data_IF_961787012077
#
_entry.id   IF_961787012077
#
_cell.length_a   1.000
_cell.length_b   1.000
_cell.length_c   1.000
_cell.angle_alpha   90.00
_cell.angle_beta   90.00
_cell.angle_gamma   90.00
#
_symmetry.space_group_name_H-M   'P 1'
#
loop_
_entity.id
_entity.type
_entity.pdbx_description
1 polymer ?
2 polymer ?
3 branched ?
4 non-polymer ?
5 non-polymer ?
6 non-polymer ?
7 non-polymer ?
8 water ?
#
# COMPACT_ATOMS: atom_id res chain seq x y z
N UNK A 1 19.12 20.85 -18.16
CA UNK A 1 18.67 19.47 -18.04
C UNK A 1 17.14 19.43 -17.96
N UNK A 2 16.55 18.42 -18.58
CA UNK A 2 15.11 18.19 -18.53
C UNK A 2 14.85 16.72 -18.24
N UNK A 3 13.60 16.41 -17.91
CA UNK A 3 13.23 15.06 -17.49
C UNK A 3 12.77 14.23 -18.68
N UNK A 4 13.37 13.05 -18.83
CA UNK A 4 12.96 12.09 -19.85
C UNK A 4 11.77 11.31 -19.32
N UNK A 5 10.64 11.40 -20.03
CA UNK A 5 9.40 10.74 -19.62
C UNK A 5 9.42 9.30 -20.11
N UNK A 6 9.10 8.38 -19.20
CA UNK A 6 9.01 6.95 -19.50
C UNK A 6 7.55 6.52 -19.50
N UNK A 7 7.11 5.90 -20.59
CA UNK A 7 5.74 5.43 -20.73
C UNK A 7 5.74 3.91 -20.79
N UNK A 8 5.03 3.29 -19.86
CA UNK A 8 4.93 1.84 -19.78
C UNK A 8 3.59 1.37 -20.35
N UNK A 9 3.63 0.22 -21.02
CA UNK A 9 2.44 -0.37 -21.63
C UNK A 9 2.56 -1.88 -21.53
N UNK A 10 1.44 -2.60 -21.29
CA UNK A 10 0.13 -2.01 -21.02
C UNK A 10 0.02 -1.51 -19.58
N UNK A 11 -1.08 -0.85 -19.24
CA UNK A 11 -1.27 -0.42 -17.86
C UNK A 11 -1.49 -1.59 -16.92
N UNK A 12 -2.21 -2.60 -17.39
CA UNK A 12 -2.48 -3.80 -16.60
C UNK A 12 -2.30 -5.03 -17.47
N UNK A 13 -1.73 -6.08 -16.89
CA UNK A 13 -1.52 -7.34 -17.58
C UNK A 13 -2.04 -8.48 -16.72
N UNK A 14 -2.84 -9.36 -17.31
CA UNK A 14 -3.43 -10.48 -16.59
C UNK A 14 -3.10 -11.76 -17.34
N UNK A 15 -2.28 -12.61 -16.73
CA UNK A 15 -1.81 -13.83 -17.38
C UNK A 15 -1.85 -14.98 -16.38
N UNK A 16 -1.90 -16.19 -16.91
CA UNK A 16 -1.95 -17.41 -16.11
C UNK A 16 -0.55 -17.85 -15.71
N UNK A 17 -0.42 -18.60 -14.61
CA UNK A 17 0.89 -19.11 -14.23
C UNK A 17 1.50 -19.95 -15.34
N UNK A 18 2.82 -19.84 -15.49
CA UNK A 18 3.53 -20.51 -16.55
C UNK A 18 3.66 -19.72 -17.84
N UNK A 19 2.83 -18.69 -18.03
CA UNK A 19 2.92 -17.86 -19.22
C UNK A 19 4.09 -16.89 -19.10
N UNK A 20 4.31 -16.11 -20.15
CA UNK A 20 5.39 -15.16 -20.22
C UNK A 20 4.83 -13.74 -20.30
N UNK A 21 5.29 -12.88 -19.40
CA UNK A 21 4.89 -11.49 -19.37
C UNK A 21 5.88 -10.64 -20.15
N UNK A 22 5.36 -9.71 -20.93
CA UNK A 22 6.17 -8.79 -21.74
C UNK A 22 5.75 -7.37 -21.41
N UNK A 23 6.61 -6.64 -20.72
CA UNK A 23 6.31 -5.29 -20.25
C UNK A 23 7.15 -4.29 -21.02
N UNK A 24 6.50 -3.26 -21.56
CA UNK A 24 7.16 -2.28 -22.40
C UNK A 24 7.46 -1.00 -21.61
N UNK A 25 8.54 -0.33 -21.99
CA UNK A 25 8.96 0.93 -21.39
C UNK A 25 9.53 1.81 -22.50
N UNK A 26 8.76 2.81 -22.92
CA UNK A 26 9.16 3.70 -24.00
C UNK A 26 9.66 5.02 -23.43
N UNK A 27 10.78 5.51 -23.96
CA UNK A 27 11.39 6.75 -23.51
C UNK A 27 11.12 7.86 -24.53
N UNK A 28 10.87 9.07 -24.02
CA UNK A 28 10.58 10.20 -24.91
C UNK A 28 11.79 10.58 -25.75
N UNK A 29 13.00 10.30 -25.28
CA UNK A 29 14.20 10.48 -26.06
C UNK A 29 15.19 9.38 -25.69
N UNK A 30 16.31 9.34 -26.42
CA UNK A 30 17.25 8.25 -26.29
C UNK A 30 17.85 8.18 -24.88
N UNK A 31 17.95 6.97 -24.35
CA UNK A 31 18.62 6.70 -23.08
C UNK A 31 20.03 6.22 -23.38
N UNK A 32 21.03 6.99 -22.92
CA UNK A 32 22.41 6.71 -23.28
C UNK A 32 22.91 5.42 -22.66
N UNK A 33 23.83 4.75 -23.37
CA UNK A 33 24.40 3.48 -22.94
C UNK A 33 23.30 2.49 -22.59
N UNK A 34 23.48 1.75 -21.50
CA UNK A 34 22.40 0.89 -21.00
C UNK A 34 21.99 1.37 -19.61
N UNK A 35 21.48 2.58 -19.53
CA UNK A 35 21.16 3.22 -18.25
C UNK A 35 19.66 3.11 -17.95
N UNK A 36 19.19 1.88 -17.79
CA UNK A 36 17.79 1.63 -17.46
C UNK A 36 17.71 0.53 -16.41
N UNK A 37 16.75 0.67 -15.49
CA UNK A 37 16.54 -0.30 -14.43
C UNK A 37 15.06 -0.68 -14.36
N UNK A 38 14.80 -1.81 -13.71
CA UNK A 38 13.45 -2.32 -13.51
C UNK A 38 13.23 -2.64 -12.03
N UNK A 39 12.04 -2.33 -11.54
CA UNK A 39 11.69 -2.55 -10.14
C UNK A 39 10.37 -3.32 -10.03
N UNK A 40 10.24 -4.06 -8.94
CA UNK A 40 9.00 -4.73 -8.56
C UNK A 40 8.55 -4.18 -7.22
N UNK A 41 7.29 -3.76 -7.13
CA UNK A 41 6.75 -3.19 -5.90
C UNK A 41 5.52 -3.96 -5.44
N UNK A 42 5.49 -4.26 -4.14
CA UNK A 42 4.37 -4.89 -3.47
C UNK A 42 3.75 -3.90 -2.49
N UNK A 43 2.51 -4.14 -2.05
CA UNK A 43 1.83 -3.18 -1.16
C UNK A 43 2.60 -2.97 0.14
N UNK A 44 2.64 -1.71 0.58
CA UNK A 44 3.28 -1.34 1.82
C UNK A 44 4.78 -1.47 1.86
N UNK A 45 5.42 -1.62 0.70
CA UNK A 45 6.87 -1.81 0.65
C UNK A 45 7.48 -0.92 -0.42
N UNK A 46 8.73 -0.52 -0.25
CA UNK A 46 9.41 0.24 -1.30
C UNK A 46 9.64 -0.64 -2.52
N UNK A 47 9.87 -0.04 -3.69
CA UNK A 47 10.20 -0.84 -4.87
C UNK A 47 11.45 -1.68 -4.66
N UNK A 48 11.47 -2.85 -5.30
CA UNK A 48 12.57 -3.79 -5.20
C UNK A 48 13.30 -3.83 -6.55
N UNK A 49 14.59 -3.53 -6.54
CA UNK A 49 15.37 -3.52 -7.77
C UNK A 49 15.48 -4.93 -8.33
N UNK A 50 15.06 -5.11 -9.58
CA UNK A 50 15.18 -6.39 -10.28
C UNK A 50 16.32 -6.39 -11.29
N UNK A 51 16.27 -5.47 -12.25
CA UNK A 51 17.24 -5.40 -13.33
C UNK A 51 17.89 -4.02 -13.31
N UNK A 52 19.19 -3.99 -13.54
CA UNK A 52 19.92 -2.75 -13.77
C UNK A 52 20.82 -2.95 -14.98
N UNK A 53 21.25 -1.84 -15.58
CA UNK A 53 22.04 -1.94 -16.80
C UNK A 53 21.30 -2.63 -17.91
N UNK A 54 19.99 -2.42 -18.00
CA UNK A 54 19.10 -2.97 -19.03
C UNK A 54 18.92 -4.47 -18.87
N UNK A 55 20.03 -5.22 -18.72
CA UNK A 55 19.96 -6.68 -18.71
C UNK A 55 20.60 -7.35 -17.50
N UNK A 56 21.27 -6.61 -16.61
CA UNK A 56 21.94 -7.23 -15.48
C UNK A 56 20.98 -7.37 -14.31
N UNK A 57 20.87 -8.60 -13.78
CA UNK A 57 19.95 -8.87 -12.70
C UNK A 57 20.57 -8.50 -11.35
N UNK A 58 19.71 -8.15 -10.40
CA UNK A 58 20.13 -7.90 -9.04
C UNK A 58 20.30 -9.22 -8.28
N UNK A 59 20.94 -9.14 -7.13
CA UNK A 59 21.17 -10.33 -6.32
C UNK A 59 19.85 -10.94 -5.87
N UNK A 60 19.68 -12.23 -6.14
CA UNK A 60 18.48 -12.94 -5.76
C UNK A 60 17.37 -12.94 -6.79
N UNK A 61 17.57 -12.30 -7.94
CA UNK A 61 16.56 -12.26 -8.99
C UNK A 61 16.72 -13.50 -9.87
N UNK A 62 15.66 -14.29 -10.06
CA UNK A 62 15.78 -15.52 -10.86
C UNK A 62 16.07 -15.23 -12.32
N UNK A 63 16.51 -16.27 -13.02
CA UNK A 63 16.84 -16.15 -14.44
C UNK A 63 15.61 -15.88 -15.31
N UNK A 64 14.40 -16.14 -14.79
CA UNK A 64 13.20 -15.90 -15.59
C UNK A 64 12.89 -14.42 -15.75
N UNK A 65 13.53 -13.54 -15.00
CA UNK A 65 13.46 -12.10 -15.20
C UNK A 65 14.60 -11.68 -16.11
N UNK A 66 14.27 -11.13 -17.29
CA UNK A 66 15.29 -10.67 -18.21
C UNK A 66 14.85 -9.35 -18.84
N UNK A 67 15.81 -8.46 -19.06
CA UNK A 67 15.52 -7.19 -19.69
C UNK A 67 16.34 -6.99 -20.95
N UNK A 68 15.84 -6.15 -21.86
CA UNK A 68 16.54 -5.88 -23.11
C UNK A 68 16.13 -4.50 -23.60
N UNK A 69 16.64 -4.13 -24.76
CA UNK A 69 16.29 -2.89 -25.42
C UNK A 69 17.42 -1.88 -25.40
N UNK A 70 17.21 -0.81 -26.15
CA UNK A 70 18.17 0.29 -26.24
C UNK A 70 17.44 1.49 -26.83
N UNK A 71 18.11 2.64 -26.79
CA UNK A 71 17.56 3.85 -27.35
C UNK A 71 16.33 4.34 -26.60
N UNK A 72 15.15 4.10 -27.18
CA UNK A 72 13.89 4.53 -26.59
C UNK A 72 12.92 3.38 -26.35
N UNK A 73 13.34 2.14 -26.60
CA UNK A 73 12.45 0.99 -26.48
C UNK A 73 13.13 -0.06 -25.60
N UNK A 74 12.50 -0.36 -24.46
CA UNK A 74 13.01 -1.33 -23.50
C UNK A 74 11.89 -2.27 -23.09
N UNK A 75 12.26 -3.50 -22.72
CA UNK A 75 11.29 -4.52 -22.40
C UNK A 75 11.77 -5.36 -21.22
N UNK A 76 10.86 -5.64 -20.29
CA UNK A 76 11.07 -6.59 -19.22
C UNK A 76 10.27 -7.86 -19.51
N UNK A 77 10.95 -9.00 -19.51
CA UNK A 77 10.35 -10.29 -19.83
C UNK A 77 10.38 -11.18 -18.60
N UNK A 78 9.23 -11.71 -18.22
CA UNK A 78 9.09 -12.61 -17.07
C UNK A 78 8.50 -13.92 -17.59
N UNK A 79 9.33 -14.95 -17.65
CA UNK A 79 8.86 -16.26 -18.08
C UNK A 79 8.45 -17.10 -16.88
N UNK A 80 7.65 -18.13 -17.14
CA UNK A 80 7.18 -19.06 -16.11
C UNK A 80 6.57 -18.30 -14.93
N UNK A 81 5.54 -17.51 -15.24
CA UNK A 81 4.93 -16.65 -14.24
C UNK A 81 4.45 -17.46 -13.05
N UNK A 82 4.63 -16.89 -11.86
CA UNK A 82 4.20 -17.48 -10.60
C UNK A 82 3.28 -16.51 -9.87
N UNK A 83 2.58 -17.02 -8.86
CA UNK A 83 1.63 -16.18 -8.12
C UNK A 83 2.31 -15.00 -7.46
N UNK A 84 3.52 -15.21 -6.93
CA UNK A 84 4.25 -14.13 -6.27
C UNK A 84 4.72 -13.05 -7.24
N UNK A 85 4.61 -13.27 -8.55
CA UNK A 85 4.95 -12.23 -9.52
C UNK A 85 3.86 -11.19 -9.65
N UNK A 86 2.71 -11.39 -8.99
CA UNK A 86 1.64 -10.40 -8.95
C UNK A 86 2.14 -9.16 -8.21
N UNK A 87 2.36 -8.07 -8.95
CA UNK A 87 2.92 -6.85 -8.39
C UNK A 87 2.85 -5.77 -9.45
N UNK A 88 3.38 -4.60 -9.11
CA UNK A 88 3.51 -3.47 -10.03
C UNK A 88 4.99 -3.35 -10.38
N UNK A 89 5.29 -3.20 -11.67
CA UNK A 89 6.65 -3.12 -12.16
C UNK A 89 6.90 -1.75 -12.77
N UNK A 90 7.98 -1.11 -12.36
CA UNK A 90 8.38 0.20 -12.86
C UNK A 90 9.71 0.10 -13.57
N UNK A 91 9.87 0.88 -14.64
CA UNK A 91 11.18 1.09 -15.24
C UNK A 91 11.72 2.45 -14.82
N UNK A 92 13.04 2.58 -14.83
CA UNK A 92 13.69 3.81 -14.40
C UNK A 92 14.97 4.00 -15.20
N UNK A 93 15.13 5.17 -15.79
CA UNK A 93 16.32 5.52 -16.54
C UNK A 93 17.23 6.40 -15.70
N UNK A 94 18.54 6.26 -15.91
CA UNK A 94 19.52 7.14 -15.29
C UNK A 94 20.55 7.62 -16.30
N UNK A 95 20.14 7.75 -17.57
CA UNK A 95 20.99 8.40 -18.55
C UNK A 95 21.05 9.90 -18.32
N UNK A 96 19.92 10.50 -17.92
CA UNK A 96 19.82 11.87 -17.50
C UNK A 96 19.42 11.89 -16.02
N UNK A 97 18.79 12.96 -15.57
CA UNK A 97 18.30 13.00 -14.20
C UNK A 97 17.24 11.92 -14.03
N UNK A 98 17.32 11.09 -13.00
CA UNK A 98 16.50 9.87 -12.95
C UNK A 98 15.01 10.16 -13.01
N UNK A 99 14.30 9.38 -13.83
CA UNK A 99 12.86 9.41 -13.90
C UNK A 99 12.33 7.98 -13.95
N UNK A 100 11.07 7.82 -13.54
CA UNK A 100 10.43 6.52 -13.48
C UNK A 100 9.25 6.46 -14.46
N UNK A 101 8.93 5.25 -14.91
CA UNK A 101 7.68 5.02 -15.61
C UNK A 101 6.52 5.01 -14.63
N UNK A 102 5.31 5.00 -15.19
CA UNK A 102 4.11 5.01 -14.37
C UNK A 102 3.76 3.63 -13.82
N UNK A 103 4.35 2.58 -14.34
CA UNK A 103 4.16 1.25 -13.77
C UNK A 103 3.18 0.41 -14.57
N UNK A 104 3.40 -0.90 -14.53
CA UNK A 104 2.50 -1.88 -15.13
C UNK A 104 2.12 -2.88 -14.06
N UNK A 105 0.82 -3.01 -13.79
CA UNK A 105 0.33 -3.96 -12.80
C UNK A 105 0.15 -5.32 -13.45
N UNK A 106 0.72 -6.36 -12.85
CA UNK A 106 0.63 -7.72 -13.35
C UNK A 106 -0.28 -8.51 -12.41
N UNK A 107 -1.42 -8.95 -12.94
CA UNK A 107 -2.32 -9.85 -12.23
C UNK A 107 -2.08 -11.27 -12.71
N UNK A 108 -1.98 -12.20 -11.76
CA UNK A 108 -1.75 -13.61 -12.07
C UNK A 108 -3.09 -14.32 -12.01
N UNK A 109 -3.50 -14.93 -13.12
CA UNK A 109 -4.78 -15.61 -13.17
C UNK A 109 -4.75 -16.86 -12.28
N UNK A 110 -5.94 -17.27 -11.85
CA UNK A 110 -6.11 -18.51 -11.10
C UNK A 110 -7.49 -19.06 -11.39
N UNK A 111 -7.79 -20.21 -10.79
CA UNK A 111 -9.13 -20.78 -10.92
C UNK A 111 -10.16 -19.86 -10.28
N UNK A 112 -11.40 -19.96 -10.76
CA UNK A 112 -12.48 -19.16 -10.20
C UNK A 112 -12.67 -19.53 -8.74
N UNK A 113 -12.79 -18.52 -7.89
CA UNK A 113 -13.02 -18.71 -6.46
C UNK A 113 -14.15 -17.79 -6.03
N UNK A 114 -15.27 -18.38 -5.62
CA UNK A 114 -16.37 -17.57 -5.12
C UNK A 114 -15.99 -16.93 -3.79
N UNK A 115 -16.53 -15.76 -3.49
CA UNK A 115 -16.24 -15.13 -2.20
C UNK A 115 -17.05 -15.75 -1.07
N UNK A 116 -16.42 -15.90 0.08
CA UNK A 116 -17.13 -16.17 1.32
C UNK A 116 -17.59 -14.83 1.88
N UNK A 117 -18.90 -14.70 2.10
CA UNK A 117 -19.50 -13.43 2.47
C UNK A 117 -19.88 -13.47 3.96
N UNK A 118 -19.54 -12.39 4.66
CA UNK A 118 -19.85 -12.21 6.08
C UNK A 118 -20.38 -10.80 6.30
N UNK A 119 -21.46 -10.68 7.07
CA UNK A 119 -21.98 -9.38 7.46
C UNK A 119 -21.72 -9.17 8.95
N UNK A 120 -21.49 -7.92 9.33
CA UNK A 120 -21.19 -7.57 10.72
C UNK A 120 -22.14 -6.47 11.17
N UNK A 121 -22.93 -6.68 12.22
CA UNK A 121 -23.75 -5.61 12.76
C UNK A 121 -22.90 -4.58 13.49
N UNK A 122 -23.43 -3.37 13.71
CA UNK A 122 -22.69 -2.39 14.50
C UNK A 122 -22.50 -2.88 15.93
N UNK A 123 -21.36 -2.52 16.51
CA UNK A 123 -21.08 -2.89 17.89
C UNK A 123 -21.86 -2.00 18.86
N UNK A 124 -22.08 -2.52 20.07
CA UNK A 124 -22.72 -1.73 21.11
C UNK A 124 -21.85 -0.54 21.51
N UNK A 125 -20.52 -0.68 21.42
CA UNK A 125 -19.64 0.45 21.72
C UNK A 125 -19.88 1.60 20.76
N UNK A 126 -20.00 1.31 19.46
CA UNK A 126 -20.20 2.38 18.49
C UNK A 126 -21.60 2.98 18.62
N UNK A 127 -22.60 2.14 18.90
CA UNK A 127 -23.97 2.65 19.02
C UNK A 127 -24.09 3.67 20.15
N UNK A 128 -23.31 3.51 21.22
CA UNK A 128 -23.30 4.52 22.26
C UNK A 128 -22.77 5.86 21.75
N UNK A 129 -21.87 5.83 20.75
CA UNK A 129 -21.30 7.06 20.20
C UNK A 129 -22.27 7.82 19.30
N UNK A 130 -23.41 7.22 18.95
CA UNK A 130 -24.38 7.87 18.11
C UNK A 130 -24.29 7.53 16.63
N UNK A 131 -23.40 6.62 16.25
CA UNK A 131 -23.22 6.22 14.86
C UNK A 131 -23.32 4.70 14.76
N UNK A 132 -23.63 4.21 13.56
CA UNK A 132 -23.74 2.78 13.31
C UNK A 132 -23.10 2.47 11.96
N UNK A 133 -22.08 1.62 11.99
CA UNK A 133 -21.41 1.15 10.78
C UNK A 133 -21.73 -0.33 10.59
N UNK A 134 -22.28 -0.68 9.43
CA UNK A 134 -22.52 -2.06 9.03
C UNK A 134 -21.47 -2.42 8.00
N UNK A 135 -20.83 -3.58 8.17
CA UNK A 135 -19.72 -3.99 7.33
C UNK A 135 -20.05 -5.31 6.66
N UNK A 136 -19.70 -5.40 5.37
CA UNK A 136 -19.83 -6.62 4.59
C UNK A 136 -18.46 -7.02 4.08
N UNK A 137 -18.10 -8.28 4.29
CA UNK A 137 -16.80 -8.80 3.92
C UNK A 137 -16.95 -9.86 2.83
N UNK A 138 -16.23 -9.66 1.72
CA UNK A 138 -16.09 -10.66 0.66
C UNK A 138 -14.66 -11.17 0.71
N UNK A 139 -14.49 -12.43 1.09
CA UNK A 139 -13.18 -12.97 1.42
C UNK A 139 -12.70 -13.93 0.33
N UNK A 140 -11.51 -13.66 -0.22
CA UNK A 140 -10.73 -14.58 -1.03
C UNK A 140 -11.50 -15.04 -2.27
N UNK A 141 -11.71 -14.09 -3.18
CA UNK A 141 -12.43 -14.38 -4.41
C UNK A 141 -11.56 -14.05 -5.63
N UNK A 142 -11.95 -14.64 -6.77
CA UNK A 142 -11.33 -14.37 -8.05
C UNK A 142 -12.31 -14.79 -9.13
N UNK A 143 -12.50 -14.01 -10.21
CA UNK A 143 -11.79 -12.77 -10.55
C UNK A 143 -12.18 -11.56 -9.69
N UNK A 144 -11.53 -10.43 -9.98
CA UNK A 144 -11.73 -9.23 -9.18
C UNK A 144 -13.16 -8.69 -9.30
N UNK A 145 -13.78 -8.86 -10.45
CA UNK A 145 -15.12 -8.30 -10.67
C UNK A 145 -16.12 -8.89 -9.69
N UNK A 146 -16.81 -7.99 -8.97
CA UNK A 146 -17.79 -8.38 -7.97
C UNK A 146 -18.72 -7.19 -7.74
N UNK A 147 -19.96 -7.50 -7.39
CA UNK A 147 -20.97 -6.49 -7.11
C UNK A 147 -21.46 -6.66 -5.68
N UNK A 148 -21.45 -5.58 -4.91
CA UNK A 148 -21.98 -5.56 -3.56
C UNK A 148 -23.14 -4.58 -3.52
N UNK A 149 -24.30 -5.05 -3.05
CA UNK A 149 -25.49 -4.23 -2.96
C UNK A 149 -26.02 -4.26 -1.53
N UNK A 150 -26.10 -3.08 -0.91
CA UNK A 150 -26.70 -2.95 0.40
C UNK A 150 -28.20 -2.76 0.27
N UNK A 151 -28.96 -3.46 1.11
CA UNK A 151 -30.41 -3.33 1.14
C UNK A 151 -30.85 -3.12 2.58
N UNK A 152 -31.61 -2.06 2.82
CA UNK A 152 -32.12 -1.70 4.13
C UNK A 152 -33.63 -1.72 4.05
N UNK A 153 -34.25 -2.73 4.64
CA UNK A 153 -35.69 -2.98 4.48
C UNK A 153 -36.06 -3.03 2.99
N UNK A 154 -35.25 -3.77 2.24
CA UNK A 154 -35.36 -3.99 0.80
C UNK A 154 -35.14 -2.72 -0.02
N UNK A 155 -34.70 -1.63 0.61
CA UNK A 155 -34.35 -0.42 -0.12
C UNK A 155 -32.92 -0.53 -0.59
N UNK A 156 -32.72 -0.47 -1.91
CA UNK A 156 -31.37 -0.51 -2.47
C UNK A 156 -30.62 0.77 -2.12
N UNK A 157 -29.46 0.61 -1.50
CA UNK A 157 -28.63 1.73 -1.10
C UNK A 157 -27.70 2.12 -2.25
N UNK A 158 -27.71 3.41 -2.61
CA UNK A 158 -26.88 3.92 -3.69
C UNK A 158 -26.19 5.21 -3.22
N UNK A 159 -24.87 5.16 -3.15
CA UNK A 159 -24.09 6.31 -2.69
C UNK A 159 -23.96 6.43 -1.20
N UNK A 160 -24.35 5.41 -0.43
CA UNK A 160 -24.34 5.47 1.02
C UNK A 160 -23.25 4.61 1.66
N UNK A 161 -22.42 3.96 0.85
CA UNK A 161 -21.41 3.06 1.37
C UNK A 161 -20.07 3.33 0.70
N UNK A 162 -19.01 2.83 1.34
CA UNK A 162 -17.66 2.90 0.79
C UNK A 162 -17.03 1.51 0.88
N UNK A 163 -16.16 1.21 -0.08
CA UNK A 163 -15.52 -0.09 -0.14
C UNK A 163 -14.04 0.07 -0.48
N UNK A 164 -13.25 -0.92 -0.06
CA UNK A 164 -11.87 -1.01 -0.48
C UNK A 164 -11.53 -2.47 -0.73
N UNK A 165 -10.53 -2.69 -1.58
CA UNK A 165 -10.14 -4.03 -2.03
C UNK A 165 -8.66 -4.19 -1.80
N UNK A 166 -8.26 -5.33 -1.26
CA UNK A 166 -6.84 -5.63 -1.12
C UNK A 166 -6.23 -5.90 -2.49
N UNK A 167 -4.92 -5.71 -2.58
CA UNK A 167 -4.20 -6.15 -3.76
C UNK A 167 -4.19 -7.67 -3.81
N UNK A 168 -3.96 -8.20 -5.02
CA UNK A 168 -4.02 -9.64 -5.21
C UNK A 168 -3.02 -10.35 -4.29
N UNK A 169 -3.51 -11.36 -3.57
CA UNK A 169 -2.65 -12.08 -2.64
C UNK A 169 -1.53 -12.77 -3.40
N UNK A 170 -0.31 -12.65 -2.89
CA UNK A 170 0.85 -13.20 -3.58
C UNK A 170 0.92 -14.72 -3.50
N UNK A 171 0.10 -15.35 -2.67
CA UNK A 171 0.14 -16.79 -2.49
C UNK A 171 -1.02 -17.52 -3.15
N UNK A 172 -2.26 -17.10 -2.88
CA UNK A 172 -3.43 -17.76 -3.46
C UNK A 172 -4.10 -16.95 -4.56
N UNK A 173 -3.58 -15.78 -4.90
CA UNK A 173 -4.01 -15.01 -6.07
C UNK A 173 -5.46 -14.54 -5.98
N UNK A 174 -6.01 -14.44 -4.77
CA UNK A 174 -7.36 -13.96 -4.60
C UNK A 174 -7.36 -12.49 -4.16
N UNK A 175 -8.55 -11.90 -4.22
CA UNK A 175 -8.83 -10.57 -3.70
C UNK A 175 -9.81 -10.70 -2.53
N UNK A 176 -9.86 -9.65 -1.71
CA UNK A 176 -10.90 -9.52 -0.69
C UNK A 176 -11.43 -8.09 -0.72
N UNK A 177 -12.70 -7.94 -0.36
CA UNK A 177 -13.36 -6.64 -0.39
C UNK A 177 -14.09 -6.40 0.92
N UNK A 178 -13.98 -5.18 1.42
CA UNK A 178 -14.69 -4.74 2.62
C UNK A 178 -15.55 -3.54 2.24
N UNK A 179 -16.84 -3.61 2.59
CA UNK A 179 -17.78 -2.53 2.32
C UNK A 179 -18.45 -2.09 3.61
N UNK A 180 -18.54 -0.78 3.81
CA UNK A 180 -19.03 -0.19 5.05
C UNK A 180 -20.23 0.69 4.76
N UNK A 181 -21.38 0.34 5.34
CA UNK A 181 -22.58 1.17 5.29
C UNK A 181 -22.69 1.88 6.63
N UNK A 182 -22.58 3.20 6.62
CA UNK A 182 -22.61 4.00 7.84
C UNK A 182 -23.87 4.85 7.88
N UNK A 183 -24.55 4.82 9.02
CA UNK A 183 -25.73 5.64 9.28
C UNK A 183 -25.62 6.23 10.67
N UNK A 184 -26.37 7.30 10.90
CA UNK A 184 -26.54 7.80 12.25
C UNK A 184 -27.34 6.79 13.07
N UNK A 185 -27.19 6.86 14.40
CA UNK A 185 -27.93 5.96 15.27
C UNK A 185 -29.44 6.15 15.09
N UNK A 186 -29.88 7.39 14.88
CA UNK A 186 -31.30 7.66 14.69
C UNK A 186 -31.81 7.00 13.42
N UNK A 187 -31.09 7.17 12.31
CA UNK A 187 -31.53 6.54 11.06
C UNK A 187 -31.38 5.03 11.11
N UNK A 188 -30.36 4.53 11.82
CA UNK A 188 -30.17 3.09 11.95
C UNK A 188 -31.35 2.44 12.66
N UNK A 189 -31.88 3.09 13.69
CA UNK A 189 -32.99 2.54 14.45
C UNK A 189 -34.34 2.76 13.78
N UNK A 190 -34.38 3.39 12.61
CA UNK A 190 -35.62 3.52 11.87
C UNK A 190 -35.95 2.28 11.05
N UNK A 191 -35.00 1.36 10.89
CA UNK A 191 -35.16 0.22 10.00
C UNK A 191 -34.82 -1.06 10.73
N UNK A 192 -35.21 -2.19 10.12
CA UNK A 192 -35.09 -3.49 10.75
C UNK A 192 -34.09 -4.39 10.05
N UNK A 193 -34.29 -4.65 8.76
CA UNK A 193 -33.51 -5.64 8.02
C UNK A 193 -32.36 -4.94 7.31
N UNK A 194 -31.13 -5.36 7.62
CA UNK A 194 -29.93 -4.87 6.96
C UNK A 194 -29.26 -6.04 6.24
N UNK A 195 -29.16 -5.93 4.92
CA UNK A 195 -28.73 -7.04 4.08
C UNK A 195 -27.61 -6.62 3.15
N UNK A 196 -26.73 -7.58 2.84
CA UNK A 196 -25.64 -7.40 1.90
C UNK A 196 -25.77 -8.50 0.83
N UNK A 197 -26.00 -8.09 -0.41
CA UNK A 197 -26.20 -9.04 -1.51
C UNK A 197 -24.98 -8.97 -2.43
N UNK A 198 -24.35 -10.13 -2.65
CA UNK A 198 -23.09 -10.23 -3.36
C UNK A 198 -23.32 -11.02 -4.66
N UNK A 199 -22.85 -10.46 -5.77
CA UNK A 199 -22.89 -11.11 -7.07
C UNK A 199 -21.47 -11.34 -7.55
N UNK A 200 -21.17 -12.57 -7.97
CA UNK A 200 -19.85 -12.95 -8.42
C UNK A 200 -19.98 -14.19 -9.29
N UNK A 201 -19.15 -14.29 -10.33
CA UNK A 201 -19.30 -15.38 -11.28
C UNK A 201 -18.99 -16.74 -10.67
N UNK A 202 -18.34 -16.79 -9.51
CA UNK A 202 -18.15 -18.04 -8.80
C UNK A 202 -19.38 -18.54 -8.07
N UNK A 203 -20.39 -17.70 -7.91
CA UNK A 203 -21.64 -18.06 -7.25
C UNK A 203 -22.69 -18.45 -8.27
N UNK A 204 -23.43 -19.52 -7.99
CA UNK A 204 -24.51 -19.92 -8.89
C UNK A 204 -25.66 -18.92 -8.88
N UNK A 205 -25.81 -18.17 -7.79
CA UNK A 205 -26.81 -17.14 -7.66
C UNK A 205 -26.32 -16.15 -6.63
N UNK A 206 -26.83 -14.91 -6.63
CA UNK A 206 -26.38 -13.93 -5.65
C UNK A 206 -26.64 -14.41 -4.21
N UNK A 207 -25.66 -14.18 -3.35
CA UNK A 207 -25.75 -14.55 -1.94
C UNK A 207 -26.08 -13.31 -1.13
N UNK A 208 -26.99 -13.47 -0.16
CA UNK A 208 -27.41 -12.37 0.71
C UNK A 208 -27.14 -12.76 2.16
N UNK A 209 -26.41 -11.90 2.86
CA UNK A 209 -26.22 -12.03 4.30
C UNK A 209 -26.93 -10.87 4.98
N UNK A 210 -27.73 -11.18 6.00
CA UNK A 210 -28.56 -10.15 6.60
C UNK A 210 -28.77 -10.44 8.08
N UNK A 211 -29.26 -9.41 8.78
CA UNK A 211 -29.66 -9.53 10.17
C UNK A 211 -30.75 -8.52 10.42
N UNK A 212 -31.50 -8.73 11.50
CA UNK A 212 -32.55 -7.82 11.92
C UNK A 212 -32.06 -7.03 13.13
N UNK A 213 -32.09 -5.71 13.04
CA UNK A 213 -31.63 -4.86 14.13
C UNK A 213 -32.55 -4.99 15.34
N UNK A 214 -31.95 -5.06 16.52
CA UNK A 214 -32.71 -5.03 17.75
C UNK A 214 -33.55 -6.26 18.02
N UNK A 215 -33.14 -7.41 17.50
CA UNK A 215 -33.84 -8.68 17.72
C UNK A 215 -32.90 -9.69 18.36
N UNK A 216 -32.12 -9.24 19.34
CA UNK A 216 -31.06 -10.06 19.92
C UNK A 216 -31.10 -9.97 21.44
N UNK B 1 24.94 -6.77 6.08
CA UNK B 1 23.81 -6.37 5.26
C UNK B 1 23.55 -4.86 5.38
N UNK B 2 23.54 -4.18 4.23
CA UNK B 2 23.30 -2.74 4.21
C UNK B 2 21.84 -2.49 4.55
N UNK B 3 21.60 -1.51 5.43
CA UNK B 3 20.26 -1.19 5.87
C UNK B 3 20.10 0.32 5.96
N UNK B 4 18.98 0.82 5.46
CA UNK B 4 18.63 2.24 5.53
C UNK B 4 17.41 2.41 6.43
N UNK B 5 17.58 3.20 7.48
CA UNK B 5 16.50 3.52 8.41
C UNK B 5 16.24 5.01 8.35
N UNK B 6 14.97 5.39 8.17
CA UNK B 6 14.61 6.79 8.04
C UNK B 6 13.52 7.16 9.02
N UNK B 7 13.39 8.46 9.28
CA UNK B 7 12.40 8.99 10.21
C UNK B 7 12.16 10.46 9.87
N UNK B 8 11.27 11.08 10.63
CA UNK B 8 10.90 12.47 10.43
C UNK B 8 9.39 12.63 10.56
N UNK B 9 8.96 13.87 10.77
CA UNK B 9 7.55 14.16 10.95
C UNK B 9 6.85 14.16 9.59
N UNK B 10 5.72 13.46 9.52
CA UNK B 10 5.00 13.30 8.27
C UNK B 10 3.86 14.28 8.07
N UNK B 11 3.13 14.58 9.14
CA UNK B 11 2.02 15.51 9.07
C UNK B 11 2.51 16.93 9.33
N UNK B 12 2.12 17.85 8.45
CA UNK B 12 2.48 19.25 8.59
C UNK B 12 1.50 20.10 7.80
N UNK B 13 1.31 21.33 8.24
CA UNK B 13 0.43 22.28 7.60
C UNK B 13 1.06 22.81 6.31
N UNK B 14 0.27 23.39 5.41
CA UNK B 14 0.85 24.07 4.25
C UNK B 14 1.82 25.16 4.68
N UNK B 15 2.75 25.47 3.78
CA UNK B 15 3.82 26.46 3.97
C UNK B 15 4.75 26.11 5.11
N UNK B 16 4.70 24.89 5.62
CA UNK B 16 5.56 24.43 6.70
C UNK B 16 6.75 23.67 6.11
N UNK B 17 7.80 23.53 6.91
CA UNK B 17 9.04 22.92 6.44
C UNK B 17 9.07 21.43 6.76
N UNK B 18 9.30 20.62 5.73
CA UNK B 18 9.47 19.19 5.89
C UNK B 18 10.94 18.87 6.09
N UNK B 19 11.23 17.97 7.05
CA UNK B 19 12.60 17.56 7.33
C UNK B 19 12.62 16.07 7.62
N UNK B 20 13.30 15.30 6.78
CA UNK B 20 13.43 13.87 6.94
C UNK B 20 14.91 13.48 6.99
N UNK B 21 15.21 12.44 7.76
CA UNK B 21 16.58 11.98 7.94
C UNK B 21 16.65 10.48 7.68
N UNK B 22 17.78 10.04 7.13
CA UNK B 22 17.99 8.66 6.74
C UNK B 22 19.35 8.21 7.27
N UNK B 23 19.35 7.19 8.11
CA UNK B 23 20.57 6.63 8.67
C UNK B 23 21.01 5.44 7.84
N UNK B 24 22.30 5.39 7.51
CA UNK B 24 22.86 4.32 6.68
C UNK B 24 23.71 3.43 7.59
N UNK B 25 23.37 2.16 7.63
CA UNK B 25 24.12 1.16 8.38
C UNK B 25 24.86 0.24 7.42
N UNK B 26 26.05 -0.20 7.85
CA UNK B 26 26.81 -1.23 7.14
C UNK B 26 27.27 -0.78 5.76
N UNK B 27 27.57 0.52 5.61
CA UNK B 27 28.02 1.03 4.32
C UNK B 27 28.72 2.36 4.54
N UNK B 28 29.77 2.61 3.75
CA UNK B 28 30.48 3.87 3.78
C UNK B 28 29.79 4.89 2.88
N UNK B 29 29.63 6.12 3.40
CA UNK B 29 28.96 7.15 2.62
C UNK B 29 29.74 7.50 1.36
N UNK B 30 31.06 7.33 1.38
CA UNK B 30 31.88 7.71 0.24
C UNK B 30 31.94 6.64 -0.84
N UNK B 31 31.26 5.51 -0.65
CA UNK B 31 31.27 4.46 -1.66
C UNK B 31 30.09 4.55 -2.62
N UNK B 32 29.09 5.36 -2.33
CA UNK B 32 27.89 5.43 -3.15
C UNK B 32 27.36 6.86 -3.14
N UNK B 33 26.47 7.14 -4.10
CA UNK B 33 25.61 8.31 -4.05
C UNK B 33 24.34 7.97 -3.26
N UNK B 34 23.67 9.00 -2.75
CA UNK B 34 22.54 8.83 -1.84
C UNK B 34 21.39 9.73 -2.28
N UNK B 35 20.24 9.14 -2.59
CA UNK B 35 19.13 9.87 -3.19
C UNK B 35 17.90 9.84 -2.31
N UNK B 36 17.04 10.84 -2.52
CA UNK B 36 15.70 10.88 -1.96
C UNK B 36 14.69 10.73 -3.08
N UNK B 37 13.65 9.93 -2.84
CA UNK B 37 12.63 9.63 -3.83
C UNK B 37 11.28 9.66 -3.13
N UNK B 38 10.27 10.21 -3.78
CA UNK B 38 8.92 10.20 -3.25
C UNK B 38 7.97 9.52 -4.22
N UNK B 39 6.85 9.04 -3.68
CA UNK B 39 5.85 8.32 -4.46
C UNK B 39 4.47 8.78 -4.03
N UNK B 40 3.69 9.31 -4.98
CA UNK B 40 2.34 9.78 -4.70
C UNK B 40 1.39 9.18 -5.72
N UNK B 41 0.09 9.31 -5.45
CA UNK B 41 -0.90 8.76 -6.35
C UNK B 41 -1.06 9.61 -7.61
N UNK B 42 -0.86 10.92 -7.49
CA UNK B 42 -1.01 11.81 -8.63
C UNK B 42 0.20 11.75 -9.56
N UNK B 43 1.40 11.68 -9.00
CA UNK B 43 2.62 11.81 -9.78
C UNK B 43 3.44 10.53 -9.88
N UNK B 44 3.10 9.49 -9.12
CA UNK B 44 3.91 8.29 -9.15
C UNK B 44 5.25 8.47 -8.45
N UNK B 45 6.25 7.73 -8.92
CA UNK B 45 7.59 7.81 -8.36
C UNK B 45 8.32 9.02 -8.92
N UNK B 46 8.87 9.85 -8.04
CA UNK B 46 9.64 11.02 -8.43
C UNK B 46 10.97 11.02 -7.70
N UNK B 47 12.06 10.94 -8.46
CA UNK B 47 13.38 11.18 -7.91
C UNK B 47 13.50 12.65 -7.52
N UNK B 48 13.91 12.90 -6.28
CA UNK B 48 14.00 14.28 -5.79
C UNK B 48 15.40 14.85 -5.99
N UNK B 49 16.42 14.16 -5.50
CA UNK B 49 17.79 14.62 -5.65
C UNK B 49 18.73 13.64 -4.99
N UNK B 50 20.02 13.92 -5.13
CA UNK B 50 21.07 13.03 -4.65
C UNK B 50 22.21 13.86 -4.08
N UNK B 51 23.08 13.19 -3.31
CA UNK B 51 24.26 13.82 -2.71
C UNK B 51 25.34 12.77 -2.56
N UNK B 52 26.61 13.20 -2.60
CA UNK B 52 27.74 12.31 -2.36
C UNK B 52 28.50 12.76 -1.12
N UNK B 53 29.59 12.05 -0.82
CA UNK B 53 30.37 12.34 0.39
C UNK B 53 31.09 13.68 0.30
N UNK B 54 31.29 14.21 -0.90
CA UNK B 54 31.87 15.53 -1.08
C UNK B 54 30.82 16.64 -0.97
N UNK B 55 29.59 16.28 -0.57
CA UNK B 55 28.47 17.21 -0.44
C UNK B 55 28.06 17.82 -1.77
N UNK B 56 28.43 17.19 -2.88
CA UNK B 56 27.95 17.61 -4.19
C UNK B 56 26.55 17.04 -4.42
N UNK B 57 25.65 17.87 -4.94
CA UNK B 57 24.26 17.48 -5.09
C UNK B 57 23.86 17.60 -6.56
N UNK B 58 22.81 16.86 -6.91
CA UNK B 58 22.13 16.99 -8.20
C UNK B 58 20.63 16.88 -7.90
N UNK B 59 19.87 17.87 -8.33
CA UNK B 59 18.47 17.98 -7.97
C UNK B 59 17.56 17.76 -9.18
N UNK B 60 16.34 17.32 -8.91
CA UNK B 60 15.30 17.24 -9.93
C UNK B 60 15.06 18.64 -10.49
N UNK B 61 15.18 18.84 -11.80
CA UNK B 61 15.04 20.21 -12.34
C UNK B 61 13.66 20.80 -12.14
N UNK B 62 12.63 19.97 -12.03
CA UNK B 62 11.28 20.45 -11.77
C UNK B 62 11.06 20.84 -10.31
N UNK B 63 11.95 20.45 -9.41
CA UNK B 63 11.82 20.77 -8.00
C UNK B 63 12.97 21.59 -7.44
N UNK B 64 13.95 21.96 -8.27
CA UNK B 64 15.12 22.68 -7.76
C UNK B 64 14.69 24.02 -7.16
N UNK B 65 15.34 24.38 -6.05
CA UNK B 65 15.04 25.59 -5.32
C UNK B 65 14.09 25.39 -4.16
N UNK B 66 13.24 24.36 -4.21
CA UNK B 66 12.26 24.13 -3.15
C UNK B 66 12.80 23.27 -2.02
N UNK B 67 14.01 22.73 -2.14
CA UNK B 67 14.53 21.84 -1.12
C UNK B 67 16.05 21.88 -1.12
N UNK B 68 16.64 21.27 -0.10
CA UNK B 68 18.09 21.08 -0.04
C UNK B 68 18.36 19.74 0.62
N UNK B 69 19.41 19.06 0.15
CA UNK B 69 19.84 17.76 0.70
C UNK B 69 21.20 17.96 1.35
N UNK B 70 21.35 17.46 2.56
CA UNK B 70 22.61 17.54 3.30
C UNK B 70 23.05 16.14 3.71
N UNK B 71 24.33 16.00 4.05
CA UNK B 71 24.90 14.72 4.42
C UNK B 71 25.79 14.91 5.64
N UNK B 72 25.81 13.90 6.52
CA UNK B 72 26.67 13.86 7.69
C UNK B 72 27.57 12.63 7.51
N UNK B 73 28.73 12.84 6.88
CA UNK B 73 29.60 11.71 6.54
C UNK B 73 30.18 11.04 7.78
N UNK B 74 30.23 11.73 8.91
CA UNK B 74 30.78 11.12 10.13
C UNK B 74 29.73 10.27 10.86
N UNK B 75 28.46 10.63 10.75
CA UNK B 75 27.38 9.90 11.40
C UNK B 75 26.63 8.98 10.44
N UNK B 76 27.04 8.91 9.17
CA UNK B 76 26.41 8.07 8.17
C UNK B 76 24.91 8.38 8.05
N UNK B 77 24.59 9.66 7.92
CA UNK B 77 23.21 10.10 7.76
C UNK B 77 23.13 11.20 6.73
N UNK B 78 22.06 11.21 5.96
CA UNK B 78 21.78 12.30 5.04
C UNK B 78 20.30 12.65 5.12
N UNK B 79 19.99 13.91 4.84
CA UNK B 79 18.67 14.46 5.14
C UNK B 79 18.11 15.18 3.92
N UNK B 80 16.79 15.39 3.97
CA UNK B 80 16.05 16.14 2.96
C UNK B 80 15.20 17.18 3.66
N UNK B 81 15.23 18.42 3.17
CA UNK B 81 14.45 19.50 3.77
C UNK B 81 13.74 20.28 2.68
N UNK B 82 12.41 20.24 2.69
CA UNK B 82 11.61 21.15 1.88
C UNK B 82 11.31 22.40 2.70
N UNK B 83 11.55 23.56 2.10
CA UNK B 83 11.47 24.81 2.86
C UNK B 83 10.02 25.16 3.21
N UNK B 84 9.09 24.95 2.28
CA UNK B 84 7.70 25.34 2.48
C UNK B 84 6.83 24.41 1.63
N UNK B 85 6.20 23.44 2.28
CA UNK B 85 5.48 22.41 1.54
C UNK B 85 4.18 22.96 0.98
N UNK B 86 3.75 22.39 -0.15
CA UNK B 86 2.44 22.64 -0.72
C UNK B 86 1.67 21.32 -0.69
N UNK B 87 0.38 21.40 -1.04
CA UNK B 87 -0.49 20.22 -0.97
C UNK B 87 0.04 19.09 -1.86
N UNK B 88 0.61 19.44 -3.02
CA UNK B 88 1.11 18.43 -3.94
C UNK B 88 2.37 17.72 -3.46
N UNK B 89 2.94 18.14 -2.33
CA UNK B 89 4.09 17.44 -1.76
C UNK B 89 3.70 16.24 -0.92
N UNK B 90 2.42 16.01 -0.68
CA UNK B 90 2.01 14.81 0.04
C UNK B 90 2.38 13.56 -0.77
N UNK B 91 3.07 12.62 -0.11
CA UNK B 91 3.58 11.41 -0.76
C UNK B 91 4.29 10.51 0.25
N UNK B 92 4.68 9.32 -0.19
CA UNK B 92 5.58 8.48 0.60
C UNK B 92 7.02 8.80 0.18
N UNK B 93 7.83 9.24 1.14
CA UNK B 93 9.20 9.65 0.85
C UNK B 93 10.18 8.56 1.25
N UNK B 94 11.06 8.19 0.31
CA UNK B 94 12.04 7.14 0.52
C UNK B 94 13.45 7.69 0.37
N UNK B 95 14.39 7.11 1.11
CA UNK B 95 15.81 7.26 0.85
C UNK B 95 16.35 5.96 0.27
N UNK B 96 17.41 6.05 -0.52
CA UNK B 96 17.93 4.89 -1.22
C UNK B 96 19.40 5.08 -1.51
N UNK B 97 20.10 3.95 -1.66
CA UNK B 97 21.50 3.93 -2.08
C UNK B 97 21.53 3.97 -3.60
N UNK B 98 22.20 4.98 -4.15
CA UNK B 98 22.23 5.19 -5.59
C UNK B 98 23.46 4.65 -6.29
N UNK B 99 24.06 5.46 -7.14
CA UNK B 99 25.14 4.98 -8.00
C UNK B 99 26.37 4.57 -7.22
N UNK B 100 27.11 3.61 -7.78
CA UNK B 100 28.30 3.06 -7.16
C UNK B 100 29.54 3.79 -7.64
N UNK B 101 30.44 4.10 -6.71
CA UNK B 101 31.62 4.89 -7.03
C UNK B 101 32.65 4.07 -7.81
N UNK B 102 33.22 4.68 -8.85
CA UNK B 102 34.27 4.08 -9.66
C UNK B 102 35.49 4.97 -9.62
N UNK B 103 36.67 4.38 -9.42
CA UNK B 103 37.91 5.12 -9.29
C UNK B 103 38.57 5.32 -10.65
N UNK B 104 38.90 6.57 -10.96
CA UNK B 104 39.63 6.93 -12.17
C UNK B 104 40.97 7.56 -11.77
N UNK B 105 41.78 7.88 -12.77
CA UNK B 105 43.01 8.61 -12.53
C UNK B 105 42.66 10.06 -12.18
N UNK B 106 42.92 10.45 -10.93
CA UNK B 106 42.78 11.81 -10.41
C UNK B 106 41.34 12.23 -10.13
N UNK B 107 40.35 11.33 -10.26
CA UNK B 107 38.97 11.68 -9.93
C UNK B 107 38.19 10.40 -9.74
N UNK B 108 36.97 10.55 -9.22
CA UNK B 108 36.07 9.42 -9.00
C UNK B 108 34.70 9.75 -9.57
N UNK B 109 34.06 8.75 -10.16
CA UNK B 109 32.74 8.90 -10.73
C UNK B 109 31.76 7.89 -10.14
N UNK B 110 30.52 7.97 -10.62
CA UNK B 110 29.45 7.11 -10.16
C UNK B 110 28.72 6.51 -11.35
N UNK B 111 28.51 5.20 -11.32
CA UNK B 111 27.82 4.49 -12.40
C UNK B 111 26.62 3.78 -11.81
N UNK B 112 25.67 3.44 -12.70
CA UNK B 112 24.47 2.70 -12.35
C UNK B 112 23.69 3.40 -11.23
N UNK B 113 23.14 4.56 -11.57
CA UNK B 113 22.41 5.38 -10.61
C UNK B 113 20.98 4.86 -10.45
N UNK B 114 20.87 3.59 -10.06
CA UNK B 114 19.62 2.98 -9.62
C UNK B 114 19.67 2.80 -8.11
N UNK B 115 18.56 2.33 -7.54
CA UNK B 115 18.31 2.47 -6.12
C UNK B 115 18.10 1.11 -5.47
N UNK B 116 19.00 0.74 -4.55
CA UNK B 116 18.97 -0.50 -3.79
C UNK B 116 20.08 -0.45 -2.74
N UNK B 117 19.76 -0.61 -1.44
CA UNK B 117 18.39 -0.78 -0.95
C UNK B 117 17.66 0.53 -0.71
N UNK B 118 16.43 0.45 -0.25
CA UNK B 118 15.58 1.60 0.05
C UNK B 118 15.31 1.68 1.55
N UNK B 119 14.98 2.89 2.00
CA UNK B 119 14.43 3.06 3.33
C UNK B 119 13.01 2.55 3.40
N UNK B 120 12.51 2.43 4.63
CA UNK B 120 11.17 1.89 4.80
C UNK B 120 10.08 2.86 4.36
N UNK B 121 10.41 4.13 4.16
CA UNK B 121 9.45 5.11 3.71
C UNK B 121 8.82 5.91 4.84
N UNK B 122 8.56 7.20 4.58
CA UNK B 122 7.89 8.07 5.53
C UNK B 122 6.73 8.75 4.82
N UNK B 123 5.51 8.45 5.26
CA UNK B 123 4.32 9.03 4.64
C UNK B 123 4.14 10.46 5.11
N UNK B 124 3.99 11.38 4.15
CA UNK B 124 3.89 12.81 4.41
C UNK B 124 2.49 13.27 4.02
N UNK B 125 1.80 13.93 4.95
CA UNK B 125 0.48 14.48 4.73
C UNK B 125 0.54 15.98 4.93
N UNK B 126 0.01 16.74 3.97
CA UNK B 126 0.00 18.20 4.01
C UNK B 126 -1.45 18.61 4.25
N UNK B 127 -1.77 19.00 5.48
CA UNK B 127 -3.13 19.37 5.84
C UNK B 127 -3.11 20.27 7.06
N UNK B 128 -4.09 21.16 7.13
CA UNK B 128 -4.27 22.00 8.30
C UNK B 128 -5.18 21.37 9.35
N UNK B 129 -5.68 20.17 9.11
CA UNK B 129 -6.54 19.49 10.07
C UNK B 129 -5.72 18.89 11.20
N UNK B 130 -6.31 18.85 12.39
CA UNK B 130 -5.60 18.35 13.54
C UNK B 130 -5.59 16.82 13.55
N UNK B 131 -4.62 16.27 14.27
CA UNK B 131 -4.53 14.83 14.45
C UNK B 131 -5.67 14.33 15.31
N UNK B 132 -6.17 13.13 14.99
CA UNK B 132 -7.24 12.52 15.76
C UNK B 132 -7.03 11.01 15.82
N UNK B 133 -7.10 10.46 17.03
CA UNK B 133 -6.96 9.04 17.23
C UNK B 133 -8.24 8.29 16.91
N UNK B 134 -8.12 7.06 16.43
CA UNK B 134 -9.31 6.30 16.02
C UNK B 134 -9.99 5.62 17.18
N UNK B 135 -11.26 5.31 16.96
CA UNK B 135 -11.98 4.37 17.79
C UNK B 135 -11.85 2.99 17.18
N UNK B 136 -11.66 1.97 18.02
CA UNK B 136 -11.53 0.60 17.58
C UNK B 136 -12.78 -0.15 17.99
N UNK B 137 -13.59 -0.55 17.01
CA UNK B 137 -14.84 -1.26 17.21
C UNK B 137 -14.73 -2.70 16.73
N UNK B 138 -15.28 -3.66 17.46
CA UNK B 138 -15.17 -5.06 17.05
C UNK B 138 -16.07 -5.39 15.88
N UNK B 139 -15.55 -6.22 14.97
CA UNK B 139 -16.36 -6.88 13.95
C UNK B 139 -16.60 -8.30 14.47
N UNK B 140 -17.65 -8.47 15.27
CA UNK B 140 -17.84 -9.68 16.06
C UNK B 140 -18.39 -10.81 15.21
N UNK B 141 -17.85 -12.02 15.35
CA UNK B 141 -18.50 -13.19 14.77
C UNK B 141 -19.72 -13.59 15.60
N UNK B 142 -20.56 -14.43 15.01
CA UNK B 142 -21.73 -14.93 15.71
C UNK B 142 -21.37 -16.16 16.54
N UNK B 143 -22.00 -16.30 17.70
CA UNK B 143 -21.85 -17.52 18.48
C UNK B 143 -22.45 -18.70 17.72
N UNK B 144 -23.59 -18.49 17.06
CA UNK B 144 -24.08 -19.45 16.09
C UNK B 144 -23.19 -19.40 14.84
N UNK B 145 -23.43 -20.34 13.93
CA UNK B 145 -22.58 -20.51 12.77
C UNK B 145 -22.88 -19.43 11.72
N UNK B 146 -21.85 -18.69 11.33
CA UNK B 146 -21.82 -17.94 10.07
C UNK B 146 -20.81 -18.68 9.21
N UNK B 147 -21.32 -19.56 8.34
CA UNK B 147 -20.55 -20.61 7.68
C UNK B 147 -20.09 -21.64 8.71
N UNK B 148 -20.40 -22.90 8.46
CA UNK B 148 -20.20 -23.92 9.48
C UNK B 148 -18.73 -24.15 9.84
N UNK B 149 -17.85 -24.12 8.85
CA UNK B 149 -16.46 -24.42 9.09
C UNK B 149 -15.61 -23.22 9.45
N UNK B 150 -15.83 -22.09 8.79
CA UNK B 150 -14.99 -20.92 8.92
C UNK B 150 -15.82 -19.71 9.34
N UNK B 151 -15.37 -19.01 10.38
CA UNK B 151 -15.95 -17.75 10.80
C UNK B 151 -14.99 -16.60 10.52
N UNK B 152 -15.54 -15.41 10.39
CA UNK B 152 -14.75 -14.20 10.17
C UNK B 152 -14.98 -13.21 11.30
N UNK B 153 -13.89 -12.58 11.73
CA UNK B 153 -13.95 -11.55 12.76
C UNK B 153 -12.94 -10.46 12.41
N UNK B 154 -13.07 -9.31 13.07
CA UNK B 154 -12.16 -8.23 12.76
C UNK B 154 -12.35 -7.04 13.68
N UNK B 155 -11.69 -5.94 13.30
CA UNK B 155 -11.75 -4.68 14.01
C UNK B 155 -12.00 -3.56 13.02
N UNK B 156 -12.85 -2.61 13.42
CA UNK B 156 -13.12 -1.42 12.64
C UNK B 156 -12.37 -0.25 13.26
N UNK B 157 -11.36 0.26 12.54
CA UNK B 157 -10.53 1.36 13.01
C UNK B 157 -11.05 2.62 12.32
N UNK B 158 -11.85 3.40 13.04
CA UNK B 158 -12.70 4.42 12.43
C UNK B 158 -12.37 5.81 12.95
N UNK B 159 -12.46 6.79 12.06
CA UNK B 159 -12.41 8.22 12.38
C UNK B 159 -11.04 8.61 12.96
N UNK B 160 -10.01 8.46 12.13
CA UNK B 160 -8.66 8.90 12.50
C UNK B 160 -8.09 9.76 11.39
N UNK B 161 -7.05 10.52 11.75
CA UNK B 161 -6.35 11.37 10.81
C UNK B 161 -5.01 11.79 11.42
N UNK B 162 -3.91 11.73 10.66
CA UNK B 162 -3.88 11.24 9.29
C UNK B 162 -3.49 9.77 9.20
N UNK B 163 -3.27 9.29 7.98
CA UNK B 163 -2.62 8.00 7.79
C UNK B 163 -1.20 8.05 8.37
N UNK B 164 -0.62 6.90 8.73
CA UNK B 164 -1.17 5.55 8.66
C UNK B 164 -1.51 4.97 10.03
N UNK B 165 -2.15 3.80 10.02
CA UNK B 165 -2.32 2.98 11.22
C UNK B 165 -1.79 1.59 10.91
N UNK B 166 -1.33 0.90 11.95
CA UNK B 166 -0.90 -0.48 11.84
C UNK B 166 -1.86 -1.36 12.63
N UNK B 167 -2.13 -2.55 12.12
CA UNK B 167 -2.96 -3.54 12.80
C UNK B 167 -2.26 -4.88 12.74
N UNK B 168 -2.05 -5.50 13.90
CA UNK B 168 -1.66 -6.90 14.00
C UNK B 168 -2.72 -7.64 14.82
N UNK B 169 -2.56 -8.95 14.92
CA UNK B 169 -3.52 -9.80 15.63
C UNK B 169 -2.76 -10.71 16.59
N UNK B 170 -3.19 -10.69 17.85
CA UNK B 170 -2.57 -11.50 18.91
C UNK B 170 -1.06 -11.23 19.00
N UNK B 171 -0.69 -9.95 18.88
CA UNK B 171 0.68 -9.49 18.98
C UNK B 171 1.58 -10.18 17.95
N UNK B 172 1.03 -10.39 16.75
CA UNK B 172 1.77 -11.01 15.68
C UNK B 172 1.72 -12.52 15.63
N UNK B 173 1.14 -13.16 16.66
CA UNK B 173 1.05 -14.62 16.66
C UNK B 173 0.04 -15.13 15.63
N UNK B 174 -0.89 -14.29 15.19
CA UNK B 174 -1.91 -14.69 14.21
C UNK B 174 -1.71 -13.83 12.97
N UNK B 175 -1.28 -14.47 11.87
CA UNK B 175 -1.06 -13.77 10.62
C UNK B 175 -1.80 -14.46 9.48
N UNK B 176 -1.99 -15.77 9.60
CA UNK B 176 -2.65 -16.54 8.55
C UNK B 176 -4.10 -16.11 8.40
N UNK B 177 -4.50 -15.79 7.17
CA UNK B 177 -5.86 -15.41 6.88
C UNK B 177 -6.21 -13.97 7.20
N UNK B 178 -5.25 -13.17 7.61
CA UNK B 178 -5.52 -11.78 7.98
C UNK B 178 -5.58 -10.93 6.72
N UNK B 179 -6.59 -10.08 6.63
CA UNK B 179 -6.71 -9.09 5.57
C UNK B 179 -6.92 -7.73 6.21
N UNK B 180 -5.96 -6.82 6.03
CA UNK B 180 -6.10 -5.44 6.47
C UNK B 180 -6.29 -4.59 5.23
N UNK B 181 -7.47 -3.98 5.10
CA UNK B 181 -7.87 -3.34 3.87
C UNK B 181 -7.33 -1.92 3.78
N UNK B 182 -7.18 -1.39 2.57
CA UNK B 182 -6.85 0.03 2.43
C UNK B 182 -7.91 0.89 3.09
N UNK B 183 -7.44 1.94 3.78
CA UNK B 183 -8.36 2.88 4.40
C UNK B 183 -9.13 3.65 3.34
N UNK B 184 -10.29 4.16 3.75
CA UNK B 184 -11.11 5.04 2.91
C UNK B 184 -11.24 6.38 3.62
N UNK B 185 -11.23 7.45 2.84
CA UNK B 185 -11.41 8.80 3.36
C UNK B 185 -12.91 9.09 3.39
N UNK B 186 -13.45 9.23 4.60
CA UNK B 186 -14.88 9.48 4.75
C UNK B 186 -15.20 10.92 4.36
N UNK B 187 -16.50 11.20 4.22
CA UNK B 187 -16.95 12.55 3.87
C UNK B 187 -16.58 13.57 4.93
N UNK B 188 -16.31 13.13 6.16
CA UNK B 188 -15.91 14.02 7.24
C UNK B 188 -14.43 14.39 7.21
N UNK B 189 -13.66 13.87 6.25
CA UNK B 189 -12.24 14.08 6.21
C UNK B 189 -11.43 13.15 7.10
N UNK B 190 -12.09 12.22 7.78
CA UNK B 190 -11.42 11.26 8.64
C UNK B 190 -11.35 9.90 7.95
N UNK B 191 -10.25 9.19 8.20
CA UNK B 191 -10.05 7.88 7.61
C UNK B 191 -10.71 6.79 8.43
N UNK B 192 -10.95 5.65 7.79
CA UNK B 192 -11.54 4.49 8.44
C UNK B 192 -11.10 3.25 7.67
N UNK B 193 -10.65 2.24 8.39
CA UNK B 193 -10.29 0.99 7.74
C UNK B 193 -10.73 -0.18 8.61
N UNK B 194 -10.73 -1.36 8.00
CA UNK B 194 -11.06 -2.60 8.70
C UNK B 194 -9.91 -3.58 8.52
N UNK B 195 -9.75 -4.44 9.52
CA UNK B 195 -8.84 -5.56 9.46
C UNK B 195 -9.61 -6.79 9.91
N UNK B 196 -9.60 -7.84 9.09
CA UNK B 196 -10.38 -9.05 9.36
C UNK B 196 -9.45 -10.25 9.36
N UNK B 197 -9.97 -11.37 9.88
CA UNK B 197 -9.27 -12.65 9.85
C UNK B 197 -10.33 -13.76 9.86
N UNK B 198 -10.12 -14.78 9.02
CA UNK B 198 -10.98 -15.96 9.00
C UNK B 198 -10.34 -17.04 9.86
N UNK B 199 -11.14 -17.62 10.75
CA UNK B 199 -10.65 -18.63 11.69
C UNK B 199 -11.62 -19.79 11.70
N UNK B 200 -11.18 -20.96 12.17
CA UNK B 200 -12.11 -22.08 12.33
C UNK B 200 -13.22 -21.73 13.31
N UNK B 201 -14.46 -22.04 12.92
CA UNK B 201 -15.60 -21.72 13.77
C UNK B 201 -15.56 -22.45 15.11
N UNK B 202 -14.83 -23.56 15.20
CA UNK B 202 -14.73 -24.29 16.46
C UNK B 202 -13.83 -23.58 17.47
N UNK B 203 -13.01 -22.64 17.03
CA UNK B 203 -12.11 -21.93 17.93
C UNK B 203 -12.75 -20.72 18.58
N UNK B 204 -13.99 -20.39 18.21
CA UNK B 204 -14.61 -19.17 18.71
C UNK B 204 -14.83 -19.23 20.22
N UNK B 205 -14.98 -20.42 20.80
CA UNK B 205 -15.24 -20.52 22.22
C UNK B 205 -13.98 -20.60 23.06
N UNK B 206 -12.85 -20.96 22.46
CA UNK B 206 -11.63 -21.21 23.22
C UNK B 206 -10.51 -20.23 22.91
N UNK B 207 -10.30 -19.89 21.63
CA UNK B 207 -9.17 -19.06 21.24
C UNK B 207 -9.50 -17.58 21.39
N UNK B 208 -8.63 -16.86 22.09
CA UNK B 208 -8.79 -15.42 22.24
C UNK B 208 -8.25 -14.68 21.01
N UNK B 209 -9.01 -13.69 20.54
CA UNK B 209 -8.66 -12.90 19.37
C UNK B 209 -8.61 -11.43 19.74
N UNK B 210 -7.44 -10.81 19.56
CA UNK B 210 -7.19 -9.43 19.94
C UNK B 210 -6.50 -8.74 18.77
N UNK B 211 -7.05 -7.61 18.33
CA UNK B 211 -6.42 -6.80 17.31
C UNK B 211 -5.59 -5.70 17.98
N UNK B 212 -4.38 -5.50 17.51
CA UNK B 212 -3.44 -4.54 18.07
C UNK B 212 -3.37 -3.35 17.11
N UNK B 213 -4.00 -2.25 17.49
CA UNK B 213 -4.12 -1.07 16.65
C UNK B 213 -3.17 -0.01 17.16
N UNK B 214 -2.42 0.62 16.25
CA UNK B 214 -1.49 1.67 16.62
C UNK B 214 -1.61 2.80 15.61
N UNK B 215 -1.94 4.00 16.11
CA UNK B 215 -1.99 5.21 15.31
C UNK B 215 -0.93 6.16 15.87
N UNK B 216 0.29 6.03 15.38
CA UNK B 216 1.41 6.80 15.93
C UNK B 216 1.23 8.32 15.83
N UNK B 217 0.67 8.89 14.76
CA UNK B 217 0.49 10.36 14.75
C UNK B 217 -0.25 10.92 15.96
N UNK B 218 -1.15 10.15 16.56
CA UNK B 218 -1.86 10.59 17.75
C UNK B 218 -1.43 9.86 19.01
N UNK B 219 -0.46 8.95 18.90
CA UNK B 219 -0.02 8.11 20.03
C UNK B 219 -1.20 7.33 20.61
N UNK B 220 -2.11 6.89 19.74
CA UNK B 220 -3.27 6.09 20.14
C UNK B 220 -2.96 4.63 19.86
N UNK B 221 -2.84 3.84 20.92
CA UNK B 221 -2.52 2.42 20.84
C UNK B 221 -3.59 1.66 21.60
N UNK B 222 -4.23 0.70 20.93
CA UNK B 222 -5.38 -0.01 21.49
C UNK B 222 -5.25 -1.49 21.19
N UNK B 223 -5.46 -2.33 22.22
CA UNK B 223 -5.60 -3.78 22.06
C UNK B 223 -7.07 -4.12 22.35
N UNK B 224 -7.82 -4.42 21.29
CA UNK B 224 -9.26 -4.65 21.40
C UNK B 224 -9.55 -6.14 21.22
N UNK B 225 -10.10 -6.77 22.26
CA UNK B 225 -10.55 -8.15 22.14
C UNK B 225 -11.88 -8.23 21.41
N UNK B 226 -11.98 -9.18 20.49
CA UNK B 226 -13.19 -9.39 19.69
C UNK B 226 -13.85 -10.68 20.19
N UNK B 227 -15.08 -10.53 20.75
CA UNK B 227 -15.86 -11.63 21.33
C UNK B 227 -16.99 -12.03 20.40
N UNK B 228 -17.40 -13.30 20.42
CA UNK B 228 -18.60 -13.69 19.68
C UNK B 228 -19.84 -12.99 20.24
N UNK B 229 -20.79 -12.70 19.35
CA UNK B 229 -22.04 -12.05 19.71
C UNK B 229 -23.13 -13.09 19.83
N UNK B 230 -23.73 -13.20 21.02
CA UNK B 230 -24.81 -14.15 21.29
C UNK B 230 -26.14 -13.42 21.44
N UNK B 231 -27.23 -14.16 21.20
CA UNK B 231 -28.58 -13.65 21.38
C UNK B 231 -29.42 -14.62 22.22
#
# INVERSE_FOLDING_TARGET
>A
VHEIVLTQSPGTLSLSPGETASLSCRASQSVSDKNLAWYQQRPGLPPRLLIYGVSLKNTGVPDRFSGSGSGTNFTLTITSLESEDSAVYFCQQYGSSPTFGQGTKVEIKRTVAAPSVFIFPPSDEQLKSGTASVVCLLNNFYPREAKVQWKVDNALQSGNSQESVTEQDSKDSTYSLSSTLTLSKADYEKHKVYACEVTHQGLSSPVTKSFNRGEC
>B
QVQLQQWGTGLLKPSESLFLTCAVYNESMSAFSWSWIRQSADKGLEWIGEIDHLQHVNYNPSLTGRFTISIDTSKNQFSLRFFSVIAADAAMYYCARGGRKVYHAYWTGYVNNCFDPWGQGTLVTVSSASTKGPSVFPLAPSSKSTSGGTAALGCLVKDYFPEPVTVSWNSGALTSGVHTFPAVLQSSGLYSLSSVVTVPSSSLGTQTYICNVNHKPSNTKVDKRVEPKSCD
#
